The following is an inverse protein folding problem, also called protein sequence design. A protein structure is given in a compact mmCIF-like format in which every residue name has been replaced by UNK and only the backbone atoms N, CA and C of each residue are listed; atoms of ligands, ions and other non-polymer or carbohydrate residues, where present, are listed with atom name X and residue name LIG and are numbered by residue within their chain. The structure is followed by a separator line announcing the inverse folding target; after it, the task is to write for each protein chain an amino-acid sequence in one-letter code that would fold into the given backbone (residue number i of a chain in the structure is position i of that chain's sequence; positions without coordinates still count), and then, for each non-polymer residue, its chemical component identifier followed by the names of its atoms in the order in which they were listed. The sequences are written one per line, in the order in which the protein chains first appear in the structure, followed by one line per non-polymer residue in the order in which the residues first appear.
data_IF_852679777412
#
_entry.id   IF_852679777412
#
_cell.length_a   1.000
_cell.length_b   1.000
_cell.length_c   1.000
_cell.angle_alpha   90.00
_cell.angle_beta   90.00
_cell.angle_gamma   90.00
#
_symmetry.space_group_name_H-M   'P 1'
#
loop_
_entity.id
_entity.type
_entity.pdbx_description
1 polymer ?
#
# COMPACT_ATOMS: atom_id res chain seq x y z
N UNK A 1 -11.49 -9.10 9.45
CA UNK A 1 -10.65 -8.47 8.95
C UNK A 1 -10.41 -7.61 8.27
N UNK A 2 -9.92 -6.35 7.67
CA UNK A 2 -10.71 -5.31 6.83
C UNK A 2 -9.82 -5.72 5.30
N UNK A 3 -10.49 -5.75 4.43
CA UNK A 3 -10.00 -5.36 3.37
C UNK A 3 -9.62 -3.88 2.54
N UNK A 4 -8.63 -3.54 2.63
CA UNK A 4 -8.37 -1.95 1.99
C UNK A 4 -8.31 -1.61 0.62
N UNK A 5 -9.53 -1.02 -0.41
CA UNK A 5 -9.31 -0.77 -1.52
C UNK A 5 -8.88 0.62 -1.43
N UNK A 6 -8.19 0.49 -2.65
CA UNK A 6 -7.73 1.90 -2.93
C UNK A 6 -7.41 1.92 -4.73
N UNK A 7 -8.32 3.00 -5.67
CA UNK A 7 -8.52 3.39 -6.77
C UNK A 7 -7.22 4.06 -6.99
N UNK A 8 -6.81 5.30 -6.48
CA UNK A 8 -6.21 6.02 -6.83
C UNK A 8 -5.10 6.10 -6.32
N UNK A 9 -3.61 6.51 -5.85
CA UNK A 9 -2.50 7.00 -5.03
C UNK A 9 -2.06 8.41 -6.32
N UNK A 10 -2.10 9.60 -5.71
CA UNK A 10 -2.16 10.93 -6.50
C UNK A 10 -1.51 11.53 -5.53
N UNK A 11 -1.54 13.04 -6.10
CA UNK A 11 -1.38 14.41 -5.19
C UNK A 11 -1.84 14.67 -4.56
N UNK A 12 -3.41 14.51 -4.66
CA UNK A 12 -4.42 15.29 -3.78
C UNK A 12 -5.69 14.04 -2.95
N UNK A 13 -5.92 14.21 -2.40
CA UNK A 13 -7.17 13.34 -2.21
C UNK A 13 -8.44 13.58 -3.09
N UNK A 14 -9.23 13.13 -3.13
CA UNK A 14 -10.20 13.16 -4.18
C UNK A 14 -11.62 12.11 -3.89
N UNK A 15 -12.62 12.21 -4.69
CA UNK A 15 -13.71 10.99 -4.13
C UNK A 15 -12.97 9.54 -4.49
N UNK A 16 -12.21 9.58 -5.46
CA UNK A 16 -11.74 8.11 -5.40
C UNK A 16 -9.96 7.87 -5.50
N UNK A 17 -9.25 9.03 -5.11
CA UNK A 17 -7.98 9.50 -5.23
C UNK A 17 -7.34 9.67 -3.53
N UNK A 18 -6.45 9.06 -2.79
CA UNK A 18 -6.09 9.06 -1.74
C UNK A 18 -4.56 9.41 -2.03
N UNK A 19 -4.08 10.97 -1.57
CA UNK A 19 -3.29 11.57 -1.70
C UNK A 19 -1.87 10.51 -1.59
N UNK A 20 -0.73 10.47 -2.01
CA UNK A 20 0.74 9.74 -1.78
C UNK A 20 1.02 10.21 -0.06
N UNK A 21 1.02 11.19 0.04
CA UNK A 21 1.40 11.01 1.85
C UNK A 21 0.20 10.97 2.68
N UNK A 22 -0.90 10.90 2.78
CA UNK A 22 -2.37 10.28 3.04
C UNK A 22 -2.30 8.79 3.07
N UNK A 23 -1.93 8.05 1.85
CA UNK A 23 -1.61 6.47 1.81
C UNK A 23 -0.22 5.90 2.58
N UNK A 24 0.78 6.76 2.75
CA UNK A 24 2.06 6.79 3.52
C UNK A 24 1.51 7.32 5.16
N UNK A 25 0.60 7.78 5.54
CA UNK A 25 0.07 7.54 6.91
C UNK A 25 -0.98 6.92 7.13
N UNK A 26 -1.52 6.13 6.07
CA UNK A 26 -2.66 5.17 6.31
C UNK A 26 -1.92 3.99 6.82
N UNK A 27 -0.63 3.90 6.27
CA UNK A 27 0.66 2.35 6.55
C UNK A 27 0.93 2.82 7.91
N UNK A 28 1.42 3.71 8.68
CA UNK A 28 1.65 4.63 9.62
C UNK A 28 0.62 3.85 10.64
N UNK A 29 -0.40 4.10 10.33
CA UNK A 29 -1.80 4.32 11.25
C UNK A 29 -2.42 2.60 11.38
N UNK A 30 -2.34 2.38 10.36
CA UNK A 30 -2.69 0.25 10.81
C UNK A 30 -1.34 -0.06 11.33
N UNK A 31 0.11 0.07 11.08
CA UNK A 31 1.15 -0.54 11.60
C UNK A 31 1.16 -0.23 13.22
N UNK A 32 0.63 1.11 13.87
CA UNK A 32 0.73 1.61 15.15
C UNK A 32 -0.41 1.06 15.82
N UNK A 33 -1.42 0.92 15.10
CA UNK A 33 -2.98 -0.01 15.39
C UNK A 33 -2.52 -1.26 15.54
N UNK A 34 -1.53 -1.84 15.29
CA UNK A 34 -1.34 -3.28 15.77
C UNK A 34 -2.20 -4.68 14.61
N UNK A 35 -2.33 -3.31 13.00
CA UNK A 35 -2.35 -4.37 11.92
C UNK A 35 -1.31 -4.84 10.86
N UNK A 36 -1.17 -6.13 10.40
CA UNK A 36 -0.20 -6.70 9.69
C UNK A 36 -0.62 -7.13 7.83
N UNK A 37 -0.10 -6.54 7.41
CA UNK A 37 -0.16 -7.28 5.89
C UNK A 37 -0.47 -8.46 5.59
N UNK A 38 -1.39 -8.80 4.71
CA UNK A 38 -1.30 -10.47 4.26
C UNK A 38 -1.88 -10.24 3.13
N UNK A 39 -1.43 -11.57 1.77
CA UNK A 39 -1.90 -11.27 0.94
C UNK A 39 -3.68 -11.84 0.81
N UNK A 40 -4.05 -11.73 -0.54
CA UNK A 40 -5.83 -12.79 -0.56
C UNK A 40 -5.08 -14.13 -0.59
N UNK A 41 -4.31 -14.23 -1.03
CA UNK A 41 -3.83 -16.24 -1.11
C UNK A 41 -3.63 -16.42 -0.16
N UNK A 42 -3.09 -15.94 0.95
CA UNK A 42 -2.98 -15.93 2.28
C UNK A 42 -4.41 -16.42 3.23
N UNK A 43 -5.10 -15.44 3.00
CA UNK A 43 -6.28 -15.25 3.63
C UNK A 43 -7.13 -16.37 3.16
N UNK A 44 -7.05 -16.38 1.46
CA UNK A 44 -7.96 -17.68 1.06
C UNK A 44 -7.74 -19.27 2.04
N UNK A 45 -6.30 -19.49 1.96
CA UNK A 45 -5.79 -20.48 2.26
C UNK A 45 -5.91 -20.95 3.81
N UNK A 46 -6.37 -19.83 4.35
CA UNK A 46 -6.04 -19.50 5.57
C UNK A 46 -4.65 -19.94 6.34
N UNK A 47 -4.03 -19.22 5.90
CA UNK A 47 -2.51 -19.42 6.26
C UNK A 47 -1.58 -18.04 6.77
N UNK A 48 -2.83 -17.36 8.12
CA UNK A 48 -2.00 -16.10 8.21
C UNK A 48 -1.15 -16.14 9.74
N UNK A 49 0.35 -15.96 9.16
CA UNK A 49 1.64 -15.75 9.65
C UNK A 49 1.63 -14.34 10.06
N UNK A 50 1.02 -14.17 11.45
CA UNK A 50 1.02 -12.89 11.84
C UNK A 50 1.19 -12.91 13.17
N UNK A 51 2.48 -11.97 13.89
CA UNK A 51 2.38 -12.23 15.51
C UNK A 51 1.11 -12.00 16.49
N UNK A 52 1.46 -12.61 17.44
CA UNK A 52 0.43 -12.76 18.26
C UNK A 52 -0.18 -11.86 19.10
N UNK A 53 -1.27 -10.89 18.75
CA UNK A 53 -1.55 -10.16 19.36
C UNK A 53 -1.87 -8.67 18.69
N UNK A 54 -1.76 -9.27 16.87
CA UNK A 54 -1.74 -8.15 16.30
C UNK A 54 -2.65 -9.04 15.17
N UNK A 55 -3.60 -7.96 14.03
CA UNK A 55 -4.77 -8.32 13.57
C UNK A 55 -4.26 -7.88 11.92
N UNK A 56 -4.95 -9.34 11.18
CA UNK A 56 -4.53 -8.80 9.47
C UNK A 56 -5.31 -7.86 8.68
N UNK A 57 -4.37 -7.51 8.20
CA UNK A 57 -5.12 -6.50 6.87
C UNK A 57 -4.55 -7.20 5.75
N UNK A 58 -6.13 -6.83 4.77
CA UNK A 58 -5.44 -7.03 3.15
C UNK A 58 -5.90 -5.33 2.16
N UNK A 59 -4.50 -5.28 1.18
CA UNK A 59 -4.89 -4.38 0.53
C UNK A 59 -4.76 -4.48 -0.88
N UNK A 60 -6.12 -3.93 -1.44
CA UNK A 60 -6.19 -4.24 -2.95
C UNK A 60 -6.24 -2.86 -3.27
N UNK A 61 -6.05 -2.82 -5.08
CA UNK A 61 -5.49 -1.62 -6.21
C UNK A 61 -6.47 -2.02 -7.06
N UNK A 62 -7.48 -0.89 -7.43
CA UNK A 62 -8.77 -1.17 -8.62
C UNK A 62 -8.14 -0.50 -9.75
N UNK A 63 -8.51 -0.82 -11.34
CA UNK A 63 -8.80 -0.18 -12.08
C UNK A 63 -6.83 0.04 -12.75
N UNK A 64 -6.06 -0.49 -12.19
CA UNK A 64 -4.54 -0.53 -12.21
C UNK A 64 -3.93 0.71 -12.73
N UNK A 65 -4.26 1.95 -11.78
CA UNK A 65 -3.57 3.44 -12.17
C UNK A 65 -2.31 3.25 -11.82
N UNK A 66 -1.48 4.57 -13.11
CA UNK A 66 -0.20 4.61 -12.74
C UNK A 66 0.53 5.16 -11.28
N UNK A 67 -0.82 5.67 -10.38
CA UNK A 67 -0.27 5.59 -8.62
C UNK A 67 0.39 4.59 -8.21
N UNK A 68 -0.18 3.50 -8.37
CA UNK A 68 -0.11 2.15 -8.16
C UNK A 68 1.51 1.59 -7.91
N UNK A 69 1.71 1.61 -9.34
CA UNK A 69 3.29 1.60 -9.59
C UNK A 69 3.28 1.98 -10.54
N UNK A 70 4.99 3.07 -11.21
CA UNK A 70 5.35 3.42 -12.33
C UNK A 70 7.18 3.10 -11.90
N UNK A 71 7.84 3.18 -12.89
CA UNK A 71 9.05 3.62 -13.15
C UNK A 71 9.40 5.38 -13.05
N UNK A 72 9.86 5.65 -12.94
CA UNK A 72 10.61 7.35 -13.41
C UNK A 72 12.03 7.32 -13.83
N UNK A 73 12.25 7.87 -14.67
CA UNK A 73 13.61 8.23 -15.13
C UNK A 73 14.35 9.57 -14.55
N UNK A 74 15.36 8.97 -13.33
CA UNK A 74 15.94 9.74 -12.73
C UNK A 74 17.63 10.25 -13.18
N UNK A 75 18.51 10.87 -13.63
CA UNK A 75 19.76 10.68 -14.27
C UNK A 75 20.34 9.33 -15.02
N UNK A 76 19.29 8.86 -15.82
CA UNK A 76 19.50 8.15 -16.89
C UNK A 76 19.34 6.45 -16.38
N UNK A 77 18.48 6.73 -15.10
CA UNK A 77 18.23 5.63 -14.71
C UNK A 77 16.40 5.45 -14.50
N UNK A 78 16.28 4.35 -14.32
CA UNK A 78 14.92 3.72 -14.02
C UNK A 78 14.84 3.64 -12.53
N UNK A 79 13.82 4.10 -11.87
CA UNK A 79 13.41 4.27 -10.31
C UNK A 79 12.53 4.04 -10.23
N UNK A 80 11.77 3.24 -9.55
CA UNK A 80 10.27 3.21 -8.78
C UNK A 80 10.26 4.56 -8.04
N UNK A 81 9.13 5.11 -9.09
CA UNK A 81 8.04 6.44 -8.08
C UNK A 81 7.82 6.49 -7.16
N UNK A 82 8.55 6.99 -5.91
CA UNK A 82 8.47 7.09 -4.29
C UNK A 82 7.36 7.62 -4.03
N UNK A 83 6.23 8.21 -5.12
CA UNK A 83 5.35 8.75 -5.03
C UNK A 83 3.96 8.00 -5.49
N UNK A 84 4.33 6.52 -5.76
CA UNK A 84 3.67 5.23 -6.18
C UNK A 84 3.60 4.67 -4.62
N UNK A 85 2.06 3.91 -5.29
CA UNK A 85 2.17 3.34 -3.92
C UNK A 85 2.70 2.05 -3.51
N UNK A 86 3.72 1.12 -4.19
CA UNK A 86 4.75 0.11 -4.06
C UNK A 86 6.14 1.37 -3.55
N UNK A 87 6.48 2.77 -4.70
CA UNK A 87 7.49 2.86 -3.73
C UNK A 87 7.29 3.55 -2.65
N UNK A 88 5.99 4.25 -2.20
CA UNK A 88 5.60 4.34 -0.21
C UNK A 88 5.94 3.17 0.54
N UNK A 89 5.36 1.86 -0.27
CA UNK A 89 5.12 0.70 0.56
C UNK A 89 6.80 0.39 0.60
N UNK A 90 7.76 0.14 0.18
CA UNK A 90 8.97 -0.04 -0.03
C UNK A 90 10.03 1.04 1.10
N UNK A 91 9.39 2.29 0.79
CA UNK A 91 9.94 3.52 1.65
C UNK A 91 9.43 2.92 3.30
N UNK A 92 8.66 2.59 3.38
CA UNK A 92 7.98 2.05 4.78
C UNK A 92 8.57 0.67 5.57
N UNK A 93 9.18 -0.34 5.04
CA UNK A 93 10.02 -1.44 5.05
C UNK A 93 10.95 -1.24 4.78
N UNK A 94 11.83 0.09 4.72
CA UNK A 94 13.33 -0.15 4.71
C UNK A 94 13.57 0.39 6.03
#
# INVERSE_FOLDING_TARGET
MPILEYHLVADSDSRWGRSWRHFAQDLELLYERGYRPVTVSQLVDRQLDIPAGTSPVVFTFDDASPGQFRYVERNGQLEIDSTSAVGIWLAFHA
#
